data_IF_287937402115
#
_entry.id   IF_287937402115
#
_cell.length_a   1.000
_cell.length_b   1.000
_cell.length_c   1.000
_cell.angle_alpha   90.00
_cell.angle_beta   90.00
_cell.angle_gamma   90.00
#
_symmetry.space_group_name_H-M   'P 1'
#
loop_
_entity.id
_entity.type
_entity.pdbx_description
1 polymer ?
#
# COMPACT_ATOMS: atom_id res chain seq x y z
N UNK A 1 -31.88 -1.55 7.18
CA UNK A 1 -31.23 -0.93 6.13
C UNK A 1 -29.45 -1.29 6.25
N UNK A 2 -29.46 -1.88 4.89
CA UNK A 2 -27.65 -2.94 4.56
C UNK A 2 -26.61 -1.77 4.99
N UNK A 3 -26.14 -2.34 5.87
CA UNK A 3 -24.32 -1.54 6.14
C UNK A 3 -24.22 -1.64 5.10
N UNK A 4 -23.66 -0.69 4.16
CA UNK A 4 -22.56 -0.93 3.22
C UNK A 4 -21.15 -0.87 4.02
N UNK A 5 -20.90 -2.12 3.72
CA UNK A 5 -19.05 -2.74 4.18
C UNK A 5 -18.19 -3.11 2.86
N UNK A 6 -17.32 -1.82 3.07
CA UNK A 6 -16.35 -2.19 2.22
C UNK A 6 -15.29 -3.20 2.07
N UNK A 7 -15.36 -3.90 0.96
CA UNK A 7 -14.00 -4.70 1.20
C UNK A 7 -12.66 -4.32 0.91
N UNK A 8 -12.19 -3.72 1.01
CA UNK A 8 -10.76 -3.27 0.50
C UNK A 8 -9.84 -2.12 1.38
N UNK A 9 -8.68 -2.53 1.12
CA UNK A 9 -7.15 -2.46 1.75
C UNK A 9 -6.27 -1.03 1.13
N UNK A 10 -7.78 -0.51 0.25
CA UNK A 10 -6.76 1.03 -0.26
C UNK A 10 -6.24 1.94 0.76
N UNK A 11 -4.78 2.31 0.39
CA UNK A 11 -4.18 3.19 1.43
C UNK A 11 -3.91 4.25 0.60
N UNK A 12 -3.72 5.68 1.30
CA UNK A 12 -3.08 6.70 0.41
C UNK A 12 -1.49 6.88 1.25
N UNK A 13 -0.47 6.84 0.62
CA UNK A 13 0.36 7.33 0.60
C UNK A 13 0.50 8.54 0.74
N UNK A 14 1.79 8.90 2.12
CA UNK A 14 1.40 10.49 2.61
C UNK A 14 3.29 10.61 3.16
N UNK A 15 4.10 9.76 2.83
CA UNK A 15 5.45 9.76 2.85
C UNK A 15 6.40 9.38 1.86
N UNK A 16 7.47 9.75 1.51
CA UNK A 16 7.95 8.98 0.06
C UNK A 16 8.93 7.65 0.57
N UNK A 17 9.12 6.40 -0.19
CA UNK A 17 9.55 5.48 0.48
C UNK A 17 11.09 5.43 0.99
N UNK A 18 11.55 4.65 1.76
CA UNK A 18 12.56 4.76 2.33
C UNK A 18 13.19 2.93 2.05
N UNK A 19 14.54 2.98 1.83
CA UNK A 19 15.06 1.87 1.67
C UNK A 19 16.33 1.35 2.49
N UNK A 20 16.29 0.43 3.51
CA UNK A 20 17.22 -0.01 4.24
C UNK A 20 17.63 -1.45 4.18
N UNK A 21 18.92 -1.99 5.04
CA UNK A 21 19.25 -3.23 4.91
C UNK A 21 18.90 -3.46 6.62
N UNK A 22 18.57 -4.87 6.35
CA UNK A 22 18.51 -5.67 7.69
C UNK A 22 19.31 -7.32 7.78
N UNK A 23 19.81 -7.87 9.03
CA UNK A 23 19.80 -9.24 8.79
C UNK A 23 18.91 -9.47 10.23
N UNK A 24 17.77 -10.03 9.60
CA UNK A 24 16.83 -10.39 9.92
C UNK A 24 17.25 -11.62 10.93
N UNK A 25 16.88 -11.54 12.33
CA UNK A 25 17.07 -13.37 13.30
C UNK A 25 16.47 -14.05 12.93
N UNK A 26 15.43 -13.78 12.38
CA UNK A 26 14.11 -15.00 12.46
C UNK A 26 13.58 -14.99 11.33
N UNK A 27 12.72 -15.79 11.08
CA UNK A 27 11.43 -15.99 10.07
C UNK A 27 12.13 -16.68 9.05
N UNK A 28 11.65 -16.44 7.48
CA UNK A 28 12.59 -17.05 6.05
C UNK A 28 13.64 -16.49 5.24
N UNK A 29 13.74 -15.40 6.00
CA UNK A 29 14.67 -14.39 5.99
C UNK A 29 15.95 -14.62 6.65
N UNK A 30 15.77 -15.19 8.06
CA UNK A 30 16.78 -15.23 9.13
C UNK A 30 17.73 -15.50 8.66
N UNK A 31 18.83 -15.02 9.25
CA UNK A 31 20.50 -15.06 9.13
C UNK A 31 20.89 -14.34 7.36
N UNK A 32 19.98 -13.61 6.35
CA UNK A 32 20.57 -13.50 5.15
C UNK A 32 20.08 -11.61 5.19
N UNK A 33 21.45 -11.54 4.40
CA UNK A 33 20.90 -9.79 4.18
C UNK A 33 19.44 -9.47 3.39
N UNK A 34 18.60 -8.36 4.22
CA UNK A 34 17.75 -8.53 3.46
C UNK A 34 17.19 -6.88 3.26
N UNK A 35 16.60 -6.52 1.90
CA UNK A 35 16.05 -5.03 2.16
C UNK A 35 14.76 -4.79 2.36
N UNK A 36 14.69 -3.46 3.23
CA UNK A 36 13.43 -3.10 3.52
C UNK A 36 12.99 -2.21 2.80
N UNK A 37 11.86 -2.07 2.14
CA UNK A 37 11.33 -0.99 1.41
C UNK A 37 10.15 -0.17 2.60
N UNK A 38 10.40 0.78 3.08
CA UNK A 38 9.25 1.06 3.81
C UNK A 38 8.70 2.36 3.19
N UNK A 39 7.41 2.74 3.28
CA UNK A 39 6.86 3.54 3.08
C UNK A 39 5.49 4.17 4.35
N UNK A 40 4.96 5.72 4.33
CA UNK A 40 4.05 5.56 5.22
C UNK A 40 2.48 5.63 4.36
N UNK A 41 1.81 5.15 4.95
CA UNK A 41 0.65 5.45 4.22
C UNK A 41 -0.60 5.47 5.06
N UNK A 42 -1.78 6.23 5.08
CA UNK A 42 -3.17 6.00 5.62
C UNK A 42 -4.18 5.59 5.05
N UNK A 43 -5.28 4.70 6.09
CA UNK A 43 -6.48 4.15 5.09
C UNK A 43 -6.92 4.77 5.19
N UNK A 44 -8.32 5.68 4.46
CA UNK A 44 -9.01 7.00 4.63
C UNK A 44 -10.45 6.06 4.71
N UNK A 45 -10.76 6.62 6.03
CA UNK A 45 -12.49 6.39 6.10
C UNK A 45 -13.51 7.37 5.95
N UNK A 46 -14.51 7.06 5.73
CA UNK A 46 -15.73 7.65 4.68
C UNK A 46 -17.21 7.14 5.66
N UNK A 47 -17.42 8.55 5.85
CA UNK A 47 -18.76 8.24 6.82
C UNK A 47 -19.96 8.49 5.48
N UNK A 48 -21.02 8.49 5.17
CA UNK A 48 -22.39 8.18 4.53
C UNK A 48 -23.13 8.92 5.70
N UNK A 49 -23.05 10.48 5.10
CA UNK A 49 -23.77 11.64 5.93
C UNK A 49 -25.36 11.00 5.82
N UNK A 50 -26.14 11.91 6.36
CA UNK A 50 -28.35 12.36 6.38
C UNK A 50 -28.33 12.57 4.62
N UNK A 51 -27.89 13.33 4.08
CA UNK A 51 -27.86 13.42 2.64
C UNK A 51 -27.66 12.62 1.60
N UNK A 52 -26.95 11.73 2.11
CA UNK A 52 -26.27 10.93 1.37
C UNK A 52 -25.07 10.78 0.83
N UNK A 53 -24.44 11.89 0.90
CA UNK A 53 -23.05 12.62 1.28
C UNK A 53 -22.07 11.86 1.69
N UNK A 54 -20.58 11.44 1.18
CA UNK A 54 -19.52 10.84 2.02
C UNK A 54 -18.78 11.84 2.35
N UNK A 55 -18.34 11.79 3.61
CA UNK A 55 -17.53 13.09 3.98
C UNK A 55 -16.02 11.70 4.61
N UNK A 56 -14.80 12.40 4.67
CA UNK A 56 -13.89 11.67 5.36
C UNK A 56 -14.01 12.09 6.83
N UNK A 57 -13.67 10.72 7.77
CA UNK A 57 -13.73 11.06 9.09
C UNK A 57 -12.56 11.11 9.51
N UNK A 58 -11.50 11.90 9.93
CA UNK A 58 -10.29 11.69 10.28
C UNK A 58 -10.20 11.33 11.72
N UNK A 59 -11.20 11.24 12.67
CA UNK A 59 -11.02 9.78 13.48
C UNK A 59 -10.88 8.67 13.49
N UNK A 60 -11.56 8.39 12.22
CA UNK A 60 -11.63 6.73 11.97
C UNK A 60 -9.82 6.71 11.40
N UNK A 61 -9.31 7.73 10.36
CA UNK A 61 -8.40 7.72 9.39
C UNK A 61 -6.96 6.78 10.62
N UNK A 62 -6.73 5.44 9.88
CA UNK A 62 -5.50 4.65 10.41
C UNK A 62 -4.49 4.74 9.58
N UNK A 63 -2.84 4.45 10.73
CA UNK A 63 -1.97 5.24 9.59
C UNK A 63 -1.11 3.87 9.86
N UNK A 64 -0.44 3.01 8.71
CA UNK A 64 0.57 2.75 8.76
C UNK A 64 1.97 2.49 8.10
N UNK A 65 2.92 1.99 8.65
CA UNK A 65 4.17 1.55 8.46
C UNK A 65 3.98 0.46 7.47
N UNK A 66 3.88 0.65 5.93
CA UNK A 66 4.12 -0.28 5.21
C UNK A 66 5.67 -0.87 4.78
N UNK A 67 5.80 -2.16 4.91
CA UNK A 67 6.63 -2.47 4.52
C UNK A 67 7.13 -4.05 3.69
N UNK A 68 7.74 -3.91 2.85
CA UNK A 68 7.92 -4.81 2.11
C UNK A 68 9.68 -5.47 2.56
N UNK A 69 9.86 -7.18 2.41
CA UNK A 69 11.38 -7.67 2.60
C UNK A 69 11.90 -8.18 1.82
N UNK A 70 12.58 -8.05 0.94
CA UNK A 70 13.10 -9.04 0.01
C UNK A 70 14.21 -8.20 -0.66
N UNK A 71 14.70 -8.34 -2.00
CA UNK A 71 15.64 -8.01 -2.98
C UNK A 71 15.70 -6.75 -3.06
N UNK A 72 16.96 -6.38 -2.94
CA UNK A 72 17.26 -4.72 -3.34
C UNK A 72 16.68 -4.33 -4.46
N UNK A 73 16.88 -4.75 -5.40
CA UNK A 73 16.86 -4.82 -6.99
C UNK A 73 15.03 -4.75 -7.18
N UNK A 74 14.63 -5.36 -6.15
CA UNK A 74 12.81 -4.87 -5.87
C UNK A 74 12.65 -3.98 -5.41
N UNK A 75 13.39 -3.82 -4.40
CA UNK A 75 12.78 -2.79 -3.36
C UNK A 75 13.12 -1.33 -3.80
N UNK A 76 14.32 -1.37 -4.72
CA UNK A 76 14.76 -0.36 -5.57
C UNK A 76 13.52 0.08 -6.35
N UNK A 77 13.27 -0.75 -7.20
CA UNK A 77 12.00 -0.35 -8.54
C UNK A 77 10.85 -0.27 -8.09
N UNK A 78 10.48 -0.95 -6.62
CA UNK A 78 9.24 -0.42 -6.26
C UNK A 78 9.57 0.91 -5.76
N UNK A 79 10.28 1.57 -5.04
CA UNK A 79 10.45 2.83 -4.35
C UNK A 79 10.43 3.71 -5.67
N UNK A 80 10.77 3.38 -6.79
CA UNK A 80 11.00 4.60 -8.28
C UNK A 80 9.70 4.69 -8.58
N UNK A 81 8.89 4.17 -8.32
CA UNK A 81 7.35 3.87 -8.65
C UNK A 81 6.39 4.60 -7.32
N UNK A 82 6.92 4.41 -6.42
CA UNK A 82 5.89 5.12 -4.93
C UNK A 82 6.06 6.59 -5.16
N UNK A 83 5.08 7.03 -5.12
CA UNK A 83 4.90 8.58 -4.94
C UNK A 83 4.00 9.22 -3.61
N UNK A 84 4.35 9.97 -2.76
CA UNK A 84 3.22 10.96 -2.28
C UNK A 84 1.61 11.19 -2.82
N UNK A 85 0.56 10.81 -1.99
CA UNK A 85 -0.50 10.69 -2.58
C UNK A 85 -1.22 10.06 -3.86
N UNK A 86 -0.26 9.15 -3.70
CA UNK A 86 -0.63 7.79 -4.77
C UNK A 86 -1.96 6.92 -3.72
N UNK A 87 -2.81 6.13 -4.32
CA UNK A 87 -3.79 4.92 -3.79
C UNK A 87 -3.12 3.64 -4.39
N UNK A 88 -2.99 3.33 -3.14
CA UNK A 88 -2.35 1.71 -3.60
C UNK A 88 -3.34 0.73 -3.00
N UNK A 89 -3.48 -0.55 -3.52
CA UNK A 89 -4.18 -1.42 -3.34
C UNK A 89 -3.36 -2.75 -2.16
N UNK A 90 -2.88 -2.61 -0.85
CA UNK A 90 -1.96 -3.57 0.15
C UNK A 90 -3.00 -4.77 0.11
N UNK A 91 -1.70 -5.47 0.04
CA UNK A 91 -2.07 -6.97 0.81
C UNK A 91 -1.07 -7.51 1.89
N UNK A 92 -1.65 -7.83 2.55
CA UNK A 92 -0.51 -8.21 3.85
C UNK A 92 -0.80 -8.63 5.05
N UNK A 93 -0.17 -8.86 5.76
CA UNK A 93 -0.14 -8.83 7.72
C UNK A 93 -0.10 -7.57 8.30
N UNK A 94 -0.70 -7.32 9.02
CA UNK A 94 -0.85 -6.69 10.10
C UNK A 94 -0.55 -6.60 11.54
N UNK A 95 0.42 -5.94 12.01
CA UNK A 95 0.52 -6.33 13.39
C UNK A 95 1.00 -5.23 14.03
N UNK A 96 1.04 -4.61 15.37
CA UNK A 96 1.05 -3.41 15.78
C UNK A 96 2.40 -3.53 16.62
N UNK A 97 3.12 -2.27 16.60
CA UNK A 97 4.52 -2.22 17.56
C UNK A 97 4.86 -1.22 18.02
N UNK A 98 5.29 -1.70 19.49
CA UNK A 98 5.51 -0.57 20.68
C UNK A 98 6.87 -0.04 20.26
N UNK A 99 7.11 1.59 20.45
CA UNK A 99 8.76 1.59 20.36
C UNK A 99 8.45 3.11 21.13
N UNK A 100 9.37 3.52 22.20
CA UNK A 100 9.98 4.49 22.61
C UNK A 100 9.86 5.57 21.94
N UNK A 101 9.33 7.19 21.75
CA UNK A 101 9.42 7.98 20.92
C UNK A 101 10.66 8.74 21.55
N UNK A 102 11.15 9.79 20.62
CA UNK A 102 12.16 10.98 20.93
C UNK A 102 11.90 11.56 22.22
N UNK A 103 10.31 11.63 22.75
CA UNK A 103 10.18 12.48 23.78
C UNK A 103 9.79 11.35 24.94
N UNK A 104 10.88 10.03 25.22
CA UNK A 104 10.29 8.62 26.30
C UNK A 104 8.73 8.47 26.20
N UNK A 105 7.54 8.62 25.43
CA UNK A 105 6.40 8.54 25.60
C UNK A 105 6.88 6.88 24.33
N UNK A 106 5.77 6.02 25.34
CA UNK A 106 5.58 5.04 24.24
C UNK A 106 4.70 4.85 23.25
N UNK A 107 5.05 4.78 22.47
CA UNK A 107 3.93 5.19 20.81
C UNK A 107 3.83 3.59 20.10
N UNK A 108 2.76 3.41 20.03
CA UNK A 108 2.02 2.23 18.66
C UNK A 108 1.92 2.78 17.35
N UNK A 109 2.54 1.73 16.59
CA UNK A 109 2.65 2.08 14.76
C UNK A 109 2.35 0.95 14.09
N UNK A 110 0.69 0.70 14.01
CA UNK A 110 0.38 -0.20 12.55
C UNK A 110 1.52 -0.32 11.61
N UNK A 111 1.76 -1.62 11.85
CA UNK A 111 2.88 -2.39 10.61
C UNK A 111 2.34 -3.14 9.88
N UNK A 112 2.09 -3.00 8.43
CA UNK A 112 1.80 -3.50 7.37
C UNK A 112 2.97 -4.68 6.56
N UNK A 113 3.03 -5.41 6.51
CA UNK A 113 4.17 -6.36 5.84
C UNK A 113 3.09 -6.92 4.91
N UNK A 114 3.79 -6.12 3.48
CA UNK A 114 3.51 -6.30 2.30
C UNK A 114 3.48 -7.48 1.54
N UNK A 115 2.72 -7.87 1.35
CA UNK A 115 2.33 -9.60 0.39
C UNK A 115 2.41 -9.34 -1.39
N UNK A 116 1.92 -8.00 -1.58
CA UNK A 116 1.29 -7.91 -2.79
C UNK A 116 0.83 -6.21 -2.53
N UNK A 117 0.98 -5.50 -3.77
CA UNK A 117 0.93 -3.78 -4.21
C UNK A 117 -0.03 -3.68 -5.53
N UNK A 118 -0.81 -3.12 -5.23
CA UNK A 118 -1.31 -2.44 -6.22
C UNK A 118 -1.86 -1.09 -7.09
N UNK A 119 -1.97 -0.64 -7.98
CA UNK A 119 -2.32 0.83 -8.03
C UNK A 119 -3.97 0.59 -8.45
N UNK A 120 -4.14 1.38 -7.33
CA UNK A 120 -6.13 1.94 -7.26
C UNK A 120 -6.17 1.74 -8.23
N UNK A 121 -7.44 1.54 -8.91
CA UNK A 121 -8.12 1.90 -10.51
C UNK A 121 -8.88 3.26 -9.75
N UNK A 122 -9.09 3.67 -8.51
CA UNK A 122 -9.58 5.16 -7.96
C UNK A 122 -8.35 6.03 -7.91
N UNK A 123 -7.46 6.02 -8.45
CA UNK A 123 -6.36 6.85 -8.36
C UNK A 123 -6.35 7.61 -8.88
N UNK A 124 -6.53 9.40 -8.38
CA UNK A 124 -6.70 10.61 -8.49
C UNK A 124 -5.81 10.10 -10.13
N UNK A 125 -6.33 11.18 -11.00
CA UNK A 125 -6.10 11.68 -12.47
C UNK A 125 -5.40 10.09 -13.38
N UNK A 126 -5.70 8.68 -12.91
CA UNK A 126 -5.65 7.60 -13.53
C UNK A 126 -6.55 7.80 -14.83
N UNK A 127 -5.77 7.25 -16.14
CA UNK A 127 -6.58 7.54 -16.83
C UNK A 127 -6.11 6.35 -17.89
N UNK A 128 -7.03 5.56 -18.30
CA UNK A 128 -7.17 4.42 -18.76
C UNK A 128 -7.32 3.97 -20.44
N UNK A 129 -6.53 3.93 -20.97
CA UNK A 129 -7.23 3.82 -22.78
C UNK A 129 -7.20 2.22 -23.00
N UNK A 130 -8.33 2.30 -23.39
CA UNK A 130 -8.91 1.19 -24.12
C UNK A 130 -8.63 0.58 -25.26
N UNK A 131 -7.44 -0.09 -25.78
CA UNK A 131 -6.52 -0.50 -27.15
C UNK A 131 -8.05 -1.66 -26.98
N UNK A 132 -8.94 -1.62 -28.10
CA UNK A 132 -9.17 -3.12 -28.71
C UNK A 132 -8.05 -3.88 -29.37
N UNK A 133 -8.24 -5.24 -29.40
CA UNK A 133 -7.33 -6.35 -29.85
C UNK A 133 -7.17 -5.92 -31.09
N UNK A 134 -5.82 -5.82 -31.74
CA UNK A 134 -5.79 -5.84 -32.90
C UNK A 134 -6.36 -6.87 -33.69
N UNK A 135 -7.18 -7.19 -34.57
CA UNK A 135 -8.14 -8.19 -35.49
C UNK A 135 -6.77 -8.90 -35.73
N UNK A 136 -7.01 -10.41 -35.39
CA UNK A 136 -6.14 -11.20 -36.33
C UNK A 136 -5.90 -11.26 -37.43
N UNK A 137 -5.01 -11.00 -38.53
CA UNK A 137 -4.88 -11.14 -39.69
C UNK A 137 -5.31 -12.26 -40.13
N UNK A 138 -6.27 -12.63 -41.16
CA UNK A 138 -6.76 -13.86 -41.46
C UNK A 138 -5.35 -14.78 -42.15
N UNK A 139 -4.95 -16.21 -41.58
CA UNK A 139 -3.89 -17.04 -42.15
C UNK A 139 -4.28 -16.95 -43.52
N UNK A 140 -3.52 -16.19 -44.39
CA UNK A 140 -3.84 -16.95 -45.89
C UNK A 140 -3.32 -18.26 -46.52
N UNK A 141 -4.78 -18.88 -46.48
CA UNK A 141 -4.66 -20.60 -46.85
C UNK A 141 -3.61 -20.38 -48.70
N UNK A 142 -2.81 -21.22 -47.80
CA UNK A 142 -1.65 -21.76 -48.29
C UNK A 142 -2.15 -23.22 -49.53
#
# INVERSE_FOLDING_TARGET
>A
MTEYKAFSNTVVVFKEPTISQIVPKSGPNAGKETSVLEFKAYKPHFVKQKDGSFQQDKDGTEFFSVRYYGKESSAKRMAAGIKEGMMLEVRGDISTREFTGKNGKQMQENVLTAKGLAVSLNQPGLTIDYCRPKAKEPEAER
#
